data_IF_538302168305
#
_entry.id   IF_538302168305
#
_cell.length_a   1.000
_cell.length_b   1.000
_cell.length_c   1.000
_cell.angle_alpha   90.00
_cell.angle_beta   90.00
_cell.angle_gamma   90.00
#
_symmetry.space_group_name_H-M   'P 1'
#
loop_
_entity.id
_entity.type
_entity.pdbx_description
1 polymer ?
#
# COMPACT_ATOMS: atom_id res chain seq x y z
N UNK A 1 -35.56 8.44 -13.49
CA UNK A 1 -35.94 8.47 -15.23
C UNK A 1 -35.59 7.87 -16.16
N UNK A 2 -34.45 8.76 -16.49
CA UNK A 2 -33.44 9.01 -17.50
C UNK A 2 -32.84 7.46 -17.74
N UNK A 3 -32.13 7.17 -17.11
CA UNK A 3 -31.66 5.76 -16.61
C UNK A 3 -32.61 4.45 -17.27
N UNK A 4 -34.03 4.99 -16.47
CA UNK A 4 -34.59 3.59 -16.82
C UNK A 4 -34.87 3.92 -18.37
N UNK A 5 -35.01 4.88 -19.13
CA UNK A 5 -35.99 5.31 -20.34
C UNK A 5 -34.58 4.53 -21.26
N UNK A 6 -33.49 4.67 -21.12
CA UNK A 6 -32.34 4.48 -21.66
C UNK A 6 -32.15 3.09 -21.74
N UNK A 7 -32.23 2.20 -20.52
CA UNK A 7 -32.70 0.63 -20.34
C UNK A 7 -33.42 0.46 -21.23
N UNK A 8 -34.63 0.71 -20.85
CA UNK A 8 -36.28 0.31 -21.68
C UNK A 8 -35.85 0.26 -23.32
N UNK A 9 -35.39 1.33 -23.73
CA UNK A 9 -35.08 1.43 -25.28
C UNK A 9 -34.33 0.45 -25.74
N UNK A 10 -33.80 -0.15 -25.28
CA UNK A 10 -32.59 -1.20 -25.81
C UNK A 10 -33.12 -2.50 -25.27
N UNK A 11 -33.99 -2.65 -24.81
CA UNK A 11 -34.61 -4.01 -23.48
C UNK A 11 -33.90 -4.69 -23.27
N UNK A 12 -32.75 -3.85 -22.27
CA UNK A 12 -31.99 -4.39 -21.50
C UNK A 12 -32.07 -5.30 -20.49
N UNK A 13 -31.16 -6.33 -20.35
CA UNK A 13 -31.88 -7.69 -19.36
C UNK A 13 -30.59 -7.75 -18.61
N UNK A 14 -30.54 -8.00 -17.06
CA UNK A 14 -29.18 -7.87 -16.04
C UNK A 14 -29.12 -6.69 -15.78
N UNK A 15 -27.89 -7.07 -14.38
CA UNK A 15 -27.17 -6.06 -13.88
C UNK A 15 -26.44 -4.52 -14.86
N UNK A 16 -26.72 -3.11 -14.52
CA UNK A 16 -26.11 -2.31 -15.28
C UNK A 16 -26.54 -1.01 -14.50
N UNK A 17 -25.38 -0.11 -15.37
CA UNK A 17 -25.28 1.42 -14.51
C UNK A 17 -24.89 2.16 -16.07
N UNK A 18 -26.42 3.26 -15.54
CA UNK A 18 -26.24 4.25 -16.51
C UNK A 18 -25.30 5.70 -15.93
N UNK A 19 -24.55 5.67 -16.55
CA UNK A 19 -23.67 7.07 -15.93
C UNK A 19 -23.87 7.98 -16.53
N UNK A 20 -23.94 9.26 -16.20
CA UNK A 20 -24.15 10.70 -16.58
C UNK A 20 -23.29 11.76 -16.01
N UNK A 21 -22.45 12.33 -16.73
CA UNK A 21 -22.09 13.96 -16.62
C UNK A 21 -22.91 14.94 -16.30
N UNK A 22 -22.72 16.03 -15.19
CA UNK A 22 -23.48 16.39 -14.39
C UNK A 22 -22.89 17.95 -14.43
N UNK A 23 -22.98 18.95 -15.03
CA UNK A 23 -22.25 20.71 -14.73
C UNK A 23 -23.05 20.99 -13.53
N UNK A 24 -21.99 22.26 -12.98
CA UNK A 24 -22.49 23.01 -11.73
C UNK A 24 -24.16 23.16 -11.56
N UNK A 25 -24.73 23.69 -12.63
CA UNK A 25 -26.09 24.13 -12.90
C UNK A 25 -27.09 22.83 -12.96
N UNK A 26 -26.47 22.13 -12.76
CA UNK A 26 -27.27 20.53 -12.10
C UNK A 26 -28.18 19.93 -13.54
N UNK A 27 -27.38 20.54 -14.87
CA UNK A 27 -27.34 20.02 -16.20
C UNK A 27 -26.71 18.58 -15.98
N UNK A 28 -27.37 17.58 -16.71
CA UNK A 28 -26.91 16.05 -16.59
C UNK A 28 -27.18 15.59 -18.28
N UNK A 29 -25.88 14.92 -18.79
CA UNK A 29 -25.78 14.38 -20.26
C UNK A 29 -25.15 12.92 -19.95
N UNK A 30 -25.54 11.89 -20.21
CA UNK A 30 -25.54 10.91 -20.75
C UNK A 30 -24.23 10.51 -20.96
N UNK A 31 -23.60 9.61 -20.45
CA UNK A 31 -22.12 9.27 -20.95
C UNK A 31 -21.83 8.24 -21.49
N UNK A 32 -21.88 6.77 -20.64
CA UNK A 32 -22.07 5.55 -21.25
C UNK A 32 -22.95 4.62 -20.14
N UNK A 33 -23.05 3.83 -20.69
CA UNK A 33 -24.22 2.27 -19.86
C UNK A 33 -23.13 1.37 -19.94
N UNK A 34 -22.71 0.71 -18.54
CA UNK A 34 -22.01 -0.30 -17.76
C UNK A 34 -22.80 -1.06 -18.25
N UNK A 35 -23.12 -2.59 -18.86
CA UNK A 35 -23.72 -3.69 -19.26
C UNK A 35 -23.07 -4.98 -18.61
N UNK A 36 -23.22 -4.69 -17.13
CA UNK A 36 -22.32 -5.61 -16.49
C UNK A 36 -22.70 -4.69 -14.57
N UNK A 37 -22.27 -5.68 -13.40
CA UNK A 37 -22.28 -5.12 -12.53
C UNK A 37 -20.65 -4.58 -12.59
N UNK A 38 -20.54 -3.57 -11.30
CA UNK A 38 -19.78 -2.22 -11.09
C UNK A 38 -19.55 -2.86 -9.85
N UNK A 39 -17.85 -2.64 -9.80
CA UNK A 39 -17.03 -2.78 -8.17
C UNK A 39 -17.72 -2.40 -7.14
N UNK A 40 -18.47 -1.20 -7.18
CA UNK A 40 -18.91 -0.49 -6.48
C UNK A 40 -20.68 -1.03 -5.72
N UNK A 41 -20.87 -2.00 -6.70
CA UNK A 41 -22.26 -2.28 -6.33
C UNK A 41 -22.54 -2.86 -4.83
N UNK A 42 -21.66 -3.34 -4.13
CA UNK A 42 -21.70 -3.07 -2.42
C UNK A 42 -22.02 -2.08 -2.06
N UNK A 43 -22.05 -0.50 -2.50
CA UNK A 43 -22.44 0.27 -2.28
C UNK A 43 -24.32 0.28 -2.01
N UNK A 44 -24.71 0.32 -3.19
CA UNK A 44 -26.37 -0.02 -3.80
C UNK A 44 -26.75 -1.17 -2.70
N UNK A 45 -25.99 -2.20 -2.47
CA UNK A 45 -26.65 -3.26 -1.63
C UNK A 45 -26.87 -2.92 -0.04
N UNK A 46 -25.85 -2.10 0.52
CA UNK A 46 -25.76 -1.85 1.64
C UNK A 46 -27.01 -0.57 2.21
N UNK A 47 -27.26 0.26 1.19
CA UNK A 47 -28.14 0.99 1.05
C UNK A 47 -29.59 0.40 1.08
N UNK A 48 -29.59 -0.43 0.26
CA UNK A 48 -31.30 -1.01 0.12
C UNK A 48 -31.50 -1.96 0.56
N UNK A 49 -30.28 -2.98 0.78
CA UNK A 49 -30.13 -4.29 1.62
C UNK A 49 -30.93 -5.68 0.71
N UNK A 50 -30.41 -4.94 -0.27
CA UNK A 50 -30.69 -5.76 -1.45
C UNK A 50 -29.66 -6.68 -2.17
N UNK A 51 -29.28 -8.12 -2.47
CA UNK A 51 -27.97 -8.85 -3.10
C UNK A 51 -28.27 -8.66 -4.53
N UNK A 52 -27.52 -7.91 -5.19
CA UNK A 52 -27.41 -7.47 -6.69
C UNK A 52 -26.98 -8.91 -7.33
N UNK A 53 -26.14 -9.65 -7.21
CA UNK A 53 -25.46 -11.27 -7.39
C UNK A 53 -26.47 -11.94 -7.15
N UNK A 54 -27.48 -12.23 -6.52
CA UNK A 54 -28.41 -12.87 -6.22
C UNK A 54 -29.29 -12.68 -7.33
N UNK A 55 -29.69 -11.01 -7.13
CA UNK A 55 -30.51 -10.78 -8.52
C UNK A 55 -30.28 -11.55 -9.77
N UNK A 56 -29.02 -11.27 -10.31
CA UNK A 56 -28.25 -11.58 -11.15
C UNK A 56 -28.80 -12.84 -11.63
N UNK A 57 -28.38 -14.01 -10.86
CA UNK A 57 -28.44 -15.80 -10.50
C UNK A 57 -30.28 -15.78 -10.76
N UNK A 58 -30.88 -15.36 -10.23
CA UNK A 58 -32.31 -15.51 -10.33
C UNK A 58 -32.78 -14.82 -11.45
N UNK A 59 -32.33 -13.62 -12.36
CA UNK A 59 -32.52 -12.78 -13.50
C UNK A 59 -32.32 -14.35 -15.19
N UNK A 60 -30.96 -14.46 -14.54
CA UNK A 60 -30.47 -15.27 -15.48
C UNK A 60 -31.37 -16.48 -15.45
N UNK A 61 -32.00 -17.36 -14.58
CA UNK A 61 -33.38 -18.50 -14.52
C UNK A 61 -34.51 -18.15 -14.98
N UNK A 62 -34.11 -17.02 -15.93
CA UNK A 62 -35.84 -16.30 -16.36
C UNK A 62 -37.02 -15.80 -15.16
N UNK A 63 -36.50 -15.56 -13.61
CA UNK A 63 -37.32 -15.13 -12.83
C UNK A 63 -37.77 -13.71 -13.25
N UNK A 64 -38.23 -13.08 -12.74
CA UNK A 64 -38.71 -11.41 -12.98
C UNK A 64 -38.04 -10.60 -11.78
N UNK A 65 -37.42 -9.18 -12.07
CA UNK A 65 -37.18 -8.45 -11.16
C UNK A 65 -37.67 -8.61 -9.57
N UNK A 66 -37.21 -8.92 -8.51
CA UNK A 66 -37.67 -9.27 -7.63
C UNK A 66 -38.52 -7.98 -6.77
N UNK A 67 -38.57 -6.92 -6.81
CA UNK A 67 -38.85 -5.95 -6.53
C UNK A 67 -39.56 -5.07 -7.42
N UNK A 68 -40.49 -4.08 -7.42
CA UNK A 68 -40.82 -2.64 -8.41
C UNK A 68 -39.59 -1.56 -7.64
N UNK A 69 -39.34 -0.70 -8.36
CA UNK A 69 -38.65 0.86 -8.47
C UNK A 69 -39.63 1.36 -6.62
N UNK A 70 -41.05 1.57 -6.40
CA UNK A 70 -40.79 2.15 -5.34
C UNK A 70 -41.20 1.02 -4.19
N UNK A 71 -40.50 0.25 -4.15
CA UNK A 71 -40.50 -0.69 -3.20
C UNK A 71 -39.39 -0.73 -2.62
N UNK A 72 -38.00 -0.07 -3.68
CA UNK A 72 -36.65 -0.32 -3.03
C UNK A 72 -36.58 1.74 -1.98
N UNK A 73 -36.08 1.37 -0.98
CA UNK A 73 -36.05 1.93 0.35
C UNK A 73 -34.17 2.25 0.45
N UNK A 74 -33.97 3.75 0.13
CA UNK A 74 -32.57 4.01 1.05
C UNK A 74 -32.25 4.12 1.91
N UNK A 75 -31.49 3.65 2.73
CA UNK A 75 -31.02 3.78 4.53
C UNK A 75 -29.66 3.75 5.03
N UNK A 76 -29.27 4.96 5.11
CA UNK A 76 -28.26 5.31 6.13
C UNK A 76 -27.05 5.62 5.09
N UNK A 77 -25.81 6.05 5.19
CA UNK A 77 -24.90 6.28 3.94
C UNK A 77 -24.02 4.79 4.32
N UNK A 78 -23.78 4.79 2.77
CA UNK A 78 -22.02 3.71 2.08
C UNK A 78 -21.00 4.59 1.67
N UNK A 79 -19.99 3.96 2.09
CA UNK A 79 -18.76 4.58 1.31
C UNK A 79 -17.67 3.37 1.49
N UNK A 80 -17.63 3.49 0.56
CA UNK A 80 -16.54 2.20 -0.14
C UNK A 80 -15.26 2.68 -0.90
N UNK A 81 -13.92 1.96 -0.21
CA UNK A 81 -12.61 2.56 -0.86
C UNK A 81 -12.07 1.31 -1.92
N UNK A 82 -11.31 1.43 -2.65
CA UNK A 82 -10.58 1.07 -3.53
C UNK A 82 -9.17 0.29 -2.70
N UNK A 83 -8.72 -0.33 -2.26
CA UNK A 83 -7.14 -1.14 -2.11
C UNK A 83 -6.33 -0.95 -3.44
N UNK A 84 -5.57 -0.54 -3.83
CA UNK A 84 -4.69 -1.19 -4.86
C UNK A 84 -3.32 -0.76 -3.96
N UNK A 85 -2.74 -2.16 -5.21
CA UNK A 85 -1.29 -1.99 -5.16
C UNK A 85 -0.46 -0.99 -6.25
N UNK A 86 -0.43 0.46 -5.52
CA UNK A 86 0.20 1.69 -6.25
C UNK A 86 0.42 2.47 -5.36
N UNK A 87 1.56 3.20 -6.01
CA UNK A 87 2.26 4.12 -5.76
C UNK A 87 1.97 5.86 -5.47
N UNK A 88 1.25 6.49 -4.63
CA UNK A 88 0.38 7.53 -4.80
C UNK A 88 1.71 8.48 -4.99
N UNK A 89 2.81 8.52 -4.37
CA UNK A 89 4.28 9.50 -4.62
C UNK A 89 4.50 9.65 -5.87
N UNK A 90 4.54 8.41 -6.43
CA UNK A 90 4.95 8.19 -7.99
C UNK A 90 3.91 8.03 -9.02
N UNK A 91 2.75 9.06 -8.76
CA UNK A 91 1.70 9.61 -9.80
C UNK A 91 0.91 7.84 -9.90
N UNK A 92 0.73 7.07 -8.87
CA UNK A 92 -0.44 5.96 -8.46
C UNK A 92 0.76 4.53 -10.09
N UNK A 93 1.91 4.61 -10.04
CA UNK A 93 2.06 3.90 -10.43
C UNK A 93 2.15 2.53 -10.00
N UNK A 94 1.66 1.14 -10.68
CA UNK A 94 1.53 -0.31 -10.05
C UNK A 94 2.41 -0.46 -9.65
N UNK A 95 2.32 -1.10 -8.04
CA UNK A 95 3.39 -1.85 -7.70
C UNK A 95 3.35 -3.20 -7.48
N UNK A 96 3.87 -4.12 -8.67
CA UNK A 96 3.63 -5.48 -8.47
C UNK A 96 4.58 -6.15 -7.40
N UNK A 97 4.52 -7.30 -6.74
CA UNK A 97 5.22 -8.00 -6.25
C UNK A 97 4.24 -8.95 -5.26
N UNK A 98 5.52 -9.44 -4.50
CA UNK A 98 5.19 -10.76 -3.70
C UNK A 98 4.50 -10.30 -1.89
N UNK A 99 2.91 -10.62 -1.97
CA UNK A 99 2.48 -9.70 -0.76
C UNK A 99 2.91 -10.74 0.54
N UNK A 100 3.79 -9.83 1.18
CA UNK A 100 4.71 -11.32 2.30
C UNK A 100 3.33 -10.54 3.88
N UNK A 101 2.79 -9.60 3.65
CA UNK A 101 1.92 -9.75 4.91
C UNK A 101 0.39 -8.92 4.82
N UNK A 102 -0.38 -9.12 4.92
CA UNK A 102 -1.99 -9.11 4.75
C UNK A 102 -2.73 -8.99 5.71
N UNK A 103 -3.52 -7.79 6.06
CA UNK A 103 -4.25 -8.24 7.31
C UNK A 103 -5.42 -7.38 7.47
N UNK A 104 -6.51 -7.56 6.48
CA UNK A 104 -7.69 -7.13 6.60
C UNK A 104 -9.05 -7.07 8.06
N UNK A 105 -9.86 -5.95 8.10
CA UNK A 105 -10.47 -5.99 8.93
C UNK A 105 -11.63 -7.08 8.81
N UNK A 106 -12.23 -7.72 10.11
CA UNK A 106 -13.49 -8.62 9.28
C UNK A 106 -13.86 -8.02 9.22
N UNK A 107 -15.50 -8.63 8.44
CA UNK A 107 -16.37 -8.72 8.27
C UNK A 107 -17.58 -8.56 9.62
N UNK A 108 -18.02 -7.51 9.70
CA UNK A 108 -18.92 -7.66 10.90
C UNK A 108 -20.13 -6.10 10.08
N UNK A 109 -21.48 -6.60 10.93
CA UNK A 109 -22.29 -5.34 10.77
C UNK A 109 -22.16 -4.16 9.97
N UNK A 110 -22.30 -3.56 8.81
CA UNK A 110 -21.96 -2.24 8.62
C UNK A 110 -20.77 -2.44 8.32
N UNK A 111 -19.63 -3.48 7.95
CA UNK A 111 -18.32 -3.21 7.11
C UNK A 111 -18.55 -4.75 6.52
N UNK A 112 -18.15 -4.38 4.79
CA UNK A 112 -18.04 -6.01 4.26
C UNK A 112 -16.87 -5.48 3.70
N UNK A 113 -15.63 -6.84 3.26
CA UNK A 113 -14.47 -6.94 2.65
C UNK A 113 -14.66 -7.36 1.51
N UNK A 114 -14.64 -7.29 0.21
CA UNK A 114 -14.09 -7.94 -0.95
C UNK A 114 -12.70 -7.95 -1.16
N UNK A 115 -12.06 -9.41 -0.79
CA UNK A 115 -10.73 -9.37 -1.32
C UNK A 115 -10.15 -10.07 -1.97
N UNK A 116 -9.38 -10.13 -2.48
CA UNK A 116 -9.00 -11.03 -4.04
C UNK A 116 -7.46 -11.85 -3.57
N UNK A 117 -6.63 -11.27 -2.56
CA UNK A 117 -5.45 -11.38 -2.68
C UNK A 117 -5.39 -12.45 -1.30
N UNK A 118 -4.67 -13.12 -0.48
CA UNK A 118 -3.67 -13.90 0.40
C UNK A 118 -2.14 -13.66 1.15
N UNK A 119 -2.22 -13.73 2.02
CA UNK A 119 -0.09 -13.95 2.29
C UNK A 119 0.14 -14.90 1.53
N UNK A 120 1.10 -14.63 0.43
CA UNK A 120 1.97 -15.53 -0.89
C UNK A 120 1.32 -15.44 -1.81
N UNK A 121 0.57 -14.57 -2.29
CA UNK A 121 0.20 -14.20 -3.80
C UNK A 121 0.94 -12.98 -4.30
N UNK A 122 0.82 -13.15 -5.49
CA UNK A 122 1.45 -12.42 -5.99
C UNK A 122 0.97 -11.08 -6.88
N UNK A 123 0.80 -9.91 -6.78
CA UNK A 123 0.68 -8.85 -7.85
C UNK A 123 1.19 -8.76 -8.77
N UNK A 124 0.31 -9.19 -10.07
CA UNK A 124 1.46 -9.40 -11.17
C UNK A 124 0.92 -8.20 -12.17
N UNK A 125 1.87 -7.76 -13.09
CA UNK A 125 1.71 -6.48 -13.96
C UNK A 125 0.56 -6.87 -15.12
N UNK A 126 0.01 -7.77 -14.84
CA UNK A 126 -0.91 -7.91 -15.91
C UNK A 126 -2.33 -7.76 -15.71
N UNK A 127 -2.79 -7.65 -14.68
CA UNK A 127 -4.02 -7.71 -14.13
C UNK A 127 -4.20 -6.34 -13.17
N UNK A 128 -5.47 -5.65 -13.24
CA UNK A 128 -5.58 -4.85 -12.22
C UNK A 128 -5.46 -5.00 -10.96
N UNK A 129 -4.07 -3.71 -10.21
CA UNK A 129 -3.50 -3.94 -9.24
C UNK A 129 -4.53 -3.88 -8.00
N UNK A 130 -5.82 -4.05 -7.90
CA UNK A 130 -6.33 -3.74 -6.69
C UNK A 130 -6.54 -5.07 -6.09
N UNK A 131 -5.92 -4.79 -4.49
CA UNK A 131 -5.97 -5.64 -3.90
C UNK A 131 -7.64 -6.07 -2.88
N UNK A 132 -7.94 -5.05 -2.66
CA UNK A 132 -9.30 -5.47 -1.74
C UNK A 132 -10.46 -3.97 -2.47
N UNK A 133 -11.84 -4.11 -1.59
CA UNK A 133 -12.62 -3.44 -1.69
C UNK A 133 -13.03 -3.38 0.07
N UNK A 134 -13.71 -2.11 0.58
CA UNK A 134 -14.00 -1.92 2.17
C UNK A 134 -15.20 -1.12 1.73
N UNK A 135 -15.90 -1.71 2.19
CA UNK A 135 -17.08 -1.16 2.30
C UNK A 135 -17.34 -0.70 3.74
N UNK A 136 -17.60 0.53 4.05
CA UNK A 136 -18.38 0.73 5.28
C UNK A 136 -20.06 1.44 4.95
N UNK A 137 -21.36 0.45 6.19
CA UNK A 137 -21.75 1.50 6.40
C UNK A 137 -22.43 2.38 7.69
N UNK A 138 -22.97 2.87 7.56
CA UNK A 138 -23.54 3.63 9.15
C UNK A 138 -25.11 4.36 8.82
N UNK A 139 -25.48 4.79 10.20
CA UNK A 139 -27.11 5.68 10.15
C UNK A 139 -27.00 6.57 9.35
N UNK A 140 -25.83 7.17 8.82
CA UNK A 140 -25.68 8.65 8.67
C UNK A 140 -24.36 8.94 7.78
N UNK A 141 -23.65 9.81 7.04
CA UNK A 141 -22.31 9.69 6.58
C UNK A 141 -21.29 9.76 7.51
N UNK A 142 -21.61 10.49 8.84
CA UNK A 142 -20.90 10.43 9.64
C UNK A 142 -20.15 9.16 10.62
N UNK A 143 -21.18 8.47 10.89
CA UNK A 143 -21.22 7.07 11.07
C UNK A 143 -20.58 5.99 10.19
N UNK A 144 -20.70 6.45 8.79
CA UNK A 144 -20.05 5.30 7.89
C UNK A 144 -18.58 6.16 7.60
N UNK A 145 -18.36 7.83 7.98
CA UNK A 145 -16.67 7.68 7.19
C UNK A 145 -16.05 7.38 9.36
N UNK A 146 -16.47 7.22 10.45
CA UNK A 146 -16.10 6.36 11.43
C UNK A 146 -15.79 5.03 11.49
N UNK A 147 -16.77 4.10 10.64
CA UNK A 147 -16.52 3.02 10.29
C UNK A 147 -15.05 2.89 9.07
N UNK A 148 -15.63 3.49 8.10
CA UNK A 148 -14.23 3.36 7.13
C UNK A 148 -13.19 3.53 7.44
N UNK A 149 -12.98 4.71 8.44
CA UNK A 149 -11.88 5.09 8.60
C UNK A 149 -10.98 3.87 9.72
N UNK A 150 -11.83 3.24 11.14
CA UNK A 150 -11.46 1.87 11.50
C UNK A 150 -10.94 1.30 10.54
N UNK A 151 -11.40 1.01 10.15
CA UNK A 151 -11.01 -0.01 8.86
C UNK A 151 -9.87 -0.26 8.31
N UNK A 152 -9.31 1.41 7.41
CA UNK A 152 -8.45 1.82 7.18
C UNK A 152 -7.04 1.56 7.88
N UNK A 153 -6.95 2.00 9.19
CA UNK A 153 -6.38 2.03 10.23
C UNK A 153 -6.21 -0.14 10.50
N UNK A 154 -7.12 -0.45 10.54
CA UNK A 154 -6.48 -2.03 10.99
C UNK A 154 -6.14 -3.08 9.64
N UNK A 155 -6.31 -1.92 8.53
CA UNK A 155 -5.31 -2.39 7.03
C UNK A 155 -4.11 -2.13 7.20
N UNK A 156 -3.07 -3.56 7.19
CA UNK A 156 -1.83 -3.51 7.18
C UNK A 156 -1.45 -4.52 5.55
N UNK A 157 -0.54 -4.01 4.77
CA UNK A 157 0.11 -4.53 3.67
C UNK A 157 1.02 -4.62 3.55
N UNK A 158 2.28 -5.83 3.17
CA UNK A 158 3.56 -5.55 2.57
C UNK A 158 3.99 -6.15 2.00
N UNK A 159 5.01 -5.78 1.37
CA UNK A 159 5.53 -6.73 0.14
C UNK A 159 5.43 -5.70 -1.22
N UNK A 160 4.22 -4.92 -0.94
CA UNK A 160 3.85 -4.29 -2.60
C UNK A 160 3.49 -2.43 -1.66
N UNK A 161 3.82 -1.42 -2.90
CA UNK A 161 3.37 -0.28 -2.00
C UNK A 161 1.38 -0.21 -2.50
N UNK A 162 1.15 0.75 -1.56
CA UNK A 162 -0.25 0.57 -1.24
C UNK A 162 -0.65 2.25 -1.18
N UNK A 163 -2.35 2.41 -1.64
CA UNK A 163 -2.69 3.69 -1.64
C UNK A 163 -3.67 3.96 -0.23
N UNK A 164 -3.29 3.37 0.93
CA UNK A 164 -4.14 2.76 2.10
C UNK A 164 -3.72 4.36 2.60
N UNK A 165 -2.27 4.75 2.61
CA UNK A 165 -2.02 6.21 3.33
C UNK A 165 -2.89 7.00 3.18
N UNK A 166 -2.98 7.31 1.68
CA UNK A 166 -3.66 8.32 0.53
C UNK A 166 -5.28 8.35 1.38
N UNK A 167 -6.15 6.91 1.21
CA UNK A 167 -7.22 6.68 1.42
C UNK A 167 -7.80 7.14 3.10
N UNK A 168 -6.92 6.93 3.97
CA UNK A 168 -6.46 7.10 5.34
C UNK A 168 -6.81 8.95 5.16
N UNK A 169 -6.01 9.71 4.59
CA UNK A 169 -5.95 11.23 4.36
C UNK A 169 -7.02 11.65 3.93
N UNK A 170 -7.71 11.41 2.54
CA UNK A 170 -8.88 11.50 2.10
C UNK A 170 -10.13 11.39 2.67
N UNK A 171 -10.34 10.35 3.84
CA UNK A 171 -11.36 10.21 4.96
C UNK A 171 -11.18 11.28 5.89
N UNK A 172 -9.87 11.37 6.30
CA UNK A 172 -9.68 12.39 7.66
C UNK A 172 -10.18 13.84 6.90
N UNK A 173 -9.88 14.00 5.54
CA UNK A 173 -9.93 15.91 5.00
C UNK A 173 -11.08 16.02 5.20
N UNK A 174 -11.55 17.62 6.00
CA UNK A 174 -12.70 18.45 6.03
C UNK A 174 -13.35 17.93 4.93
N UNK A 175 -13.14 18.71 3.62
CA UNK A 175 -14.23 19.22 2.73
C UNK A 175 -14.51 17.26 2.30
N UNK A 176 -13.97 17.02 2.33
CA UNK A 176 -14.51 15.28 2.19
C UNK A 176 -15.23 14.61 3.23
N UNK A 177 -15.07 14.87 4.19
CA UNK A 177 -16.44 14.61 5.31
C UNK A 177 -17.25 15.41 5.17
N UNK A 178 -17.41 16.98 4.98
CA UNK A 178 -18.47 17.91 4.57
C UNK A 178 -19.13 16.98 3.35
N UNK A 179 -18.75 16.45 2.33
CA UNK A 179 -18.97 16.61 1.27
C UNK A 179 -19.20 17.32 0.00
N UNK A 180 -18.28 18.31 0.17
CA UNK A 180 -18.08 19.24 -0.62
C UNK A 180 -16.64 18.83 -1.62
N UNK A 181 -16.67 17.75 -2.25
CA UNK A 181 -15.76 16.96 -3.74
C UNK A 181 -16.70 17.14 -5.16
N UNK A 182 -15.20 16.84 -5.52
CA UNK A 182 -15.50 16.75 -7.21
C UNK A 182 -14.34 15.64 -7.69
N UNK A 183 -14.36 15.23 -8.39
CA UNK A 183 -13.37 14.52 -9.31
C UNK A 183 -12.09 15.37 -10.03
N UNK A 184 -11.81 16.65 -9.60
CA UNK A 184 -10.86 17.34 -8.96
C UNK A 184 -10.02 17.43 -7.80
N UNK A 185 -11.17 16.69 -6.82
CA UNK A 185 -10.69 16.48 -5.24
C UNK A 185 -8.87 16.38 -5.07
N UNK A 186 -8.63 14.98 -5.77
CA UNK A 186 -7.00 15.18 -5.38
C UNK A 186 -6.25 15.21 -6.07
N UNK A 187 -6.15 16.08 -6.93
CA UNK A 187 -5.40 16.86 -7.67
C UNK A 187 -5.62 18.31 -7.15
N UNK A 188 -6.67 18.98 -6.44
CA UNK A 188 -6.84 20.34 -5.80
C UNK A 188 -5.93 20.10 -4.37
N UNK A 189 -6.19 19.11 -3.83
CA UNK A 189 -5.55 18.80 -2.61
C UNK A 189 -4.30 18.18 -2.38
N UNK A 190 -3.83 17.57 -3.11
CA UNK A 190 -2.28 16.94 -3.63
C UNK A 190 -1.26 17.12 -2.68
N UNK A 191 -1.04 18.49 -1.95
CA UNK A 191 0.17 18.43 -1.41
C UNK A 191 -0.13 18.08 0.19
N UNK A 192 -1.24 18.12 0.72
CA UNK A 192 -1.67 17.32 2.08
C UNK A 192 -1.97 16.00 1.77
N UNK A 193 -2.70 15.31 0.59
CA UNK A 193 -2.98 14.37 0.81
C UNK A 193 -1.89 13.47 0.80
N UNK A 194 -0.75 14.30 -0.08
CA UNK A 194 0.44 13.20 -0.74
C UNK A 194 1.60 13.81 0.75
N UNK A 195 1.34 14.44 1.91
CA UNK A 195 2.17 14.94 2.50
C UNK A 195 3.32 13.53 3.12
N UNK A 196 4.86 14.28 3.20
CA UNK A 196 5.53 12.84 3.24
C UNK A 196 5.05 12.24 4.84
N UNK A 197 5.77 10.70 4.61
CA UNK A 197 6.10 10.50 5.64
C UNK A 197 6.28 10.83 6.70
N UNK A 198 5.88 10.99 7.76
CA UNK A 198 6.76 11.04 9.24
C UNK A 198 7.50 10.39 9.47
N UNK A 199 8.55 11.06 10.01
CA UNK A 199 10.05 10.58 10.03
C UNK A 199 9.85 9.62 11.55
N UNK A 200 10.39 8.24 11.45
CA UNK A 200 9.80 7.33 12.45
C UNK A 200 10.46 8.16 13.68
N UNK A 201 9.58 7.59 14.69
CA UNK A 201 9.79 8.44 16.10
C UNK A 201 10.82 7.69 17.15
N UNK A 202 10.97 7.68 18.16
CA UNK A 202 12.16 6.84 18.78
C UNK A 202 11.35 5.33 19.67
N UNK A 203 9.76 6.13 19.61
CA UNK A 203 8.93 4.74 19.68
C UNK A 203 8.61 3.60 18.97
N UNK A 204 8.71 4.19 17.16
CA UNK A 204 8.69 3.06 16.04
C UNK A 204 10.05 2.63 15.94
N UNK A 205 11.16 3.04 16.01
CA UNK A 205 12.75 2.71 16.15
C UNK A 205 13.01 2.31 17.39
N UNK A 206 12.37 2.09 18.54
CA UNK A 206 12.02 0.97 20.00
C UNK A 206 11.70 -0.27 19.44
N UNK A 207 10.12 0.00 19.00
CA UNK A 207 9.84 -1.28 19.03
C UNK A 207 10.26 -2.17 17.19
N UNK A 208 10.69 -1.50 16.67
CA UNK A 208 11.50 -2.05 15.66
C UNK A 208 12.60 -2.98 15.66
N UNK A 209 13.62 -2.14 16.80
CA UNK A 209 14.88 -2.74 16.89
C UNK A 209 14.29 -3.64 18.32
N UNK A 210 13.39 -3.81 19.24
CA UNK A 210 12.98 -4.90 19.92
C UNK A 210 12.54 -5.85 19.22
N UNK A 211 11.87 -5.70 18.36
CA UNK A 211 11.14 -7.01 17.07
C UNK A 211 12.31 -7.64 16.55
N UNK A 212 13.49 -6.90 16.43
CA UNK A 212 14.47 -7.81 15.75
C UNK A 212 15.28 -8.22 16.40
N UNK A 213 15.56 -7.62 18.02
CA UNK A 213 15.99 -8.60 19.03
C UNK A 213 15.21 -10.14 18.83
N UNK A 214 13.86 -9.96 19.08
CA UNK A 214 13.08 -11.11 19.30
C UNK A 214 13.16 -12.25 18.54
N UNK A 215 13.32 -11.64 17.69
CA UNK A 215 13.23 -12.47 15.84
C UNK A 215 14.98 -13.19 16.01
N UNK A 216 15.84 -12.28 16.50
CA UNK A 216 16.74 -13.17 16.65
C UNK A 216 17.37 -14.64 17.90
N UNK A 217 16.45 -14.02 19.11
CA UNK A 217 16.35 -14.94 19.92
C UNK A 217 15.32 -16.38 19.72
N UNK A 218 14.67 -15.77 19.27
CA UNK A 218 13.16 -17.18 18.20
C UNK A 218 14.25 -18.19 17.76
N UNK A 219 14.97 -17.52 16.82
CA UNK A 219 15.81 -18.22 15.81
C UNK A 219 16.76 -19.27 16.10
N UNK A 220 17.50 -18.83 17.55
CA UNK A 220 18.53 -18.83 17.94
C UNK A 220 17.68 -20.10 19.04
N UNK A 221 16.93 -20.30 20.02
CA UNK A 221 15.77 -21.17 20.11
C UNK A 221 15.66 -22.15 19.27
N UNK A 222 15.36 -21.83 18.70
CA UNK A 222 14.82 -22.64 17.46
C UNK A 222 15.60 -23.33 16.73
N UNK A 223 17.03 -23.15 16.75
CA UNK A 223 18.20 -24.00 15.95
C UNK A 223 19.09 -24.98 17.29
N UNK A 224 18.40 -24.65 18.61
CA UNK A 224 18.83 -25.91 19.25
C UNK A 224 18.68 -26.98 19.62
N UNK A 225 19.54 -27.80 18.94
CA UNK A 225 18.78 -29.35 18.38
C UNK A 225 19.57 -30.31 19.72
N UNK A 226 20.59 -29.18 20.46
CA UNK A 226 20.97 -30.52 21.55
C UNK A 226 20.03 -30.22 22.69
N UNK A 227 19.29 -31.17 22.94
CA UNK A 227 18.42 -31.18 24.31
C UNK A 227 19.10 -31.71 25.74
N UNK A 228 20.27 -31.99 25.38
CA UNK A 228 21.05 -32.91 26.62
C UNK A 228 21.69 -31.34 27.51
N UNK A 229 22.42 -30.08 26.58
CA UNK A 229 22.70 -28.91 27.16
C UNK A 229 21.62 -27.72 26.90
N UNK A 230 20.48 -27.91 27.65
CA UNK A 230 19.81 -26.54 27.31
C UNK A 230 20.09 -25.11 28.15
N UNK A 231 21.25 -25.40 29.02
CA UNK A 231 21.97 -23.98 29.75
C UNK A 231 23.53 -23.78 29.43
N UNK A 232 23.79 -24.01 27.92
CA UNK A 232 24.72 -23.92 27.17
C UNK A 232 25.11 -22.42 26.70
N UNK A 233 26.31 -22.50 27.24
CA UNK A 233 26.42 -20.51 27.07
C UNK A 233 26.22 -20.16 25.15
N UNK A 234 26.18 -21.02 24.68
CA UNK A 234 26.24 -20.94 23.27
C UNK A 234 24.62 -21.09 22.61
N UNK A 235 24.11 -21.27 23.53
CA UNK A 235 22.33 -20.83 23.48
C UNK A 235 21.91 -19.84 23.96
N UNK A 236 22.67 -18.59 24.06
CA UNK A 236 22.14 -17.57 24.17
C UNK A 236 22.51 -16.41 23.69
N UNK A 237 21.95 -15.31 23.60
CA UNK A 237 22.15 -14.17 22.11
C UNK A 237 22.23 -12.93 23.10
N UNK A 238 23.23 -13.12 23.91
CA UNK A 238 23.44 -11.83 25.49
C UNK A 238 24.76 -11.18 24.87
N UNK A 239 25.19 -11.13 23.74
CA UNK A 239 25.93 -10.51 23.52
C UNK A 239 27.53 -10.36 24.33
N UNK A 240 27.65 -11.14 25.28
CA UNK A 240 28.09 -11.64 26.15
C UNK A 240 30.09 -10.95 26.24
N UNK A 241 30.63 -9.81 26.70
CA UNK A 241 31.46 -9.56 27.08
C UNK A 241 32.60 -9.30 27.88
N UNK A 242 34.05 -9.92 28.13
CA UNK A 242 34.03 -10.57 29.59
C UNK A 242 35.03 -8.89 30.25
N UNK A 243 33.94 -8.74 31.57
CA UNK A 243 34.25 -7.10 32.26
C UNK A 243 33.75 -6.08 31.39
N UNK A 244 33.12 -6.24 30.22
CA UNK A 244 31.95 -5.13 29.83
C UNK A 244 30.40 -5.63 29.23
N UNK A 245 29.34 -4.22 29.33
CA UNK A 245 28.20 -4.29 29.38
C UNK A 245 28.42 -5.24 28.07
N UNK A 246 27.22 -6.50 27.82
CA UNK A 246 27.01 -6.85 26.74
C UNK A 246 26.18 -5.69 25.85
N UNK A 247 26.96 -5.55 24.53
CA UNK A 247 26.01 -4.45 23.72
C UNK A 247 26.35 -4.79 22.28
N UNK A 248 25.00 -4.56 21.59
CA UNK A 248 24.98 -4.97 19.92
C UNK A 248 24.85 -3.14 19.87
N UNK A 249 24.61 -3.01 17.93
CA UNK A 249 24.31 -1.89 17.53
C UNK A 249 23.31 -2.11 16.07
N UNK A 250 22.11 -1.94 16.17
CA UNK A 250 21.26 -1.98 15.33
C UNK A 250 21.19 -0.83 14.14
N UNK A 251 21.82 -1.45 13.16
CA UNK A 251 21.71 0.36 12.40
C UNK A 251 20.46 0.43 11.37
N UNK A 252 19.59 0.68 11.45
CA UNK A 252 18.36 1.19 10.72
C UNK A 252 18.32 2.43 9.91
N UNK A 253 17.73 2.17 8.82
CA UNK A 253 17.23 3.36 7.95
C UNK A 253 15.88 3.64 7.44
N UNK A 254 15.30 4.81 7.55
CA UNK A 254 14.46 6.29 7.81
C UNK A 254 13.82 6.78 6.48
N UNK A 255 14.04 6.40 5.47
CA UNK A 255 14.73 6.87 3.77
C UNK A 255 15.18 6.89 3.45
N UNK A 256 16.14 7.94 3.49
CA UNK A 256 17.64 8.97 3.24
C UNK A 256 18.41 9.03 4.46
N UNK A 257 17.98 8.61 6.06
CA UNK A 257 18.22 8.72 7.47
C UNK A 257 19.04 7.83 7.91
N UNK A 258 20.49 7.35 8.05
CA UNK A 258 20.58 6.44 8.37
C UNK A 258 20.82 7.01 10.14
N UNK A 259 20.83 5.90 10.85
CA UNK A 259 20.16 5.67 12.36
C UNK A 259 20.66 4.86 13.11
N UNK A 260 21.86 4.76 14.53
CA UNK A 260 22.52 3.70 14.81
C UNK A 260 21.59 3.64 16.08
N UNK A 261 21.14 2.63 16.51
CA UNK A 261 20.20 2.12 18.05
C UNK A 261 21.39 1.57 18.94
N UNK A 262 21.72 1.99 19.77
CA UNK A 262 22.43 1.14 20.28
C UNK A 262 21.58 0.45 21.51
N UNK A 263 22.10 -1.24 21.62
CA UNK A 263 21.72 -1.69 22.74
C UNK A 263 22.19 -2.59 23.87
N UNK A 264 21.91 -2.26 24.73
CA UNK A 264 22.70 -3.07 25.98
C UNK A 264 21.73 -3.87 26.57
N UNK A 265 22.38 -4.97 26.80
CA UNK A 265 21.51 -6.21 27.75
C UNK A 265 21.32 -5.79 28.64
N UNK A 266 20.24 -6.06 29.59
CA UNK A 266 19.86 -6.16 30.84
C UNK A 266 18.64 -7.15 31.47
N UNK A 267 18.63 -7.41 32.84
CA UNK A 267 17.95 -8.46 33.01
C UNK A 267 16.25 -8.12 32.85
N UNK A 268 16.01 -8.69 31.99
CA UNK A 268 14.06 -8.88 31.58
C UNK A 268 14.55 -8.10 30.55
N UNK A 269 15.11 -7.48 29.60
CA UNK A 269 15.00 -6.59 28.65
C UNK A 269 15.94 -5.71 28.15
N UNK A 270 15.89 -4.92 27.61
CA UNK A 270 17.10 -3.86 26.56
C UNK A 270 16.84 -2.78 27.19
N UNK A 271 17.88 -2.26 27.38
CA UNK A 271 18.14 -0.27 27.19
C UNK A 271 18.53 0.19 26.19
N UNK A 272 18.02 0.51 25.15
CA UNK A 272 18.09 1.42 23.94
C UNK A 272 18.52 2.95 24.25
N UNK A 273 19.50 2.98 23.58
CA UNK A 273 20.41 4.84 23.15
C UNK A 273 19.87 4.96 21.73
N UNK A 274 18.50 5.68 21.79
CA UNK A 274 18.02 6.06 20.28
C UNK A 274 18.34 7.97 20.36
N UNK A 275 18.04 8.65 19.07
CA UNK A 275 17.98 9.71 18.70
C UNK A 275 17.81 10.52 19.30
N UNK A 276 16.78 10.67 20.19
CA UNK A 276 16.22 12.08 21.26
C UNK A 276 15.83 11.64 22.22
N UNK A 277 15.82 10.57 22.70
CA UNK A 277 16.01 9.82 23.93
C UNK A 277 16.28 8.45 24.40
N UNK A 278 16.63 7.91 25.20
CA UNK A 278 16.99 6.33 26.00
C UNK A 278 15.69 5.75 26.82
N UNK A 279 15.64 4.66 26.58
CA UNK A 279 14.87 3.81 27.33
C UNK A 279 15.01 2.33 27.31
N UNK A 280 14.34 1.81 28.38
CA UNK A 280 14.34 0.35 28.61
C UNK A 280 12.98 -0.10 28.36
N UNK A 281 13.29 -1.39 27.76
CA UNK A 281 12.15 -2.16 26.47
C UNK A 281 12.45 -3.17 26.62
N UNK A 282 11.07 -4.13 26.75
CA UNK A 282 10.68 -5.31 26.70
C UNK A 282 9.69 -5.78 26.61
N UNK A 283 9.43 -7.26 26.02
CA UNK A 283 7.97 -7.45 25.49
C UNK A 283 8.51 -8.92 24.98
N UNK A 284 7.08 -9.69 23.80
CA UNK A 284 7.28 -10.60 23.21
C UNK A 284 6.46 -10.57 22.25
N UNK A 285 7.15 -11.72 20.94
CA UNK A 285 6.08 -11.86 19.63
C UNK A 285 4.98 -12.84 20.20
N UNK A 286 3.82 -12.01 19.46
CA UNK A 286 2.39 -12.79 19.62
C UNK A 286 2.03 -13.09 18.06
N UNK A 287 2.39 -14.90 17.80
CA UNK A 287 2.40 -15.09 16.57
C UNK A 287 3.56 -14.52 15.78
N UNK A 288 3.82 -14.44 14.65
CA UNK A 288 4.84 -14.34 13.75
C UNK A 288 5.26 -12.51 13.62
N UNK A 289 4.47 -11.68 13.93
CA UNK A 289 4.64 -9.91 13.41
C UNK A 289 3.78 -9.24 14.52
N UNK A 290 2.77 -9.50 15.75
CA UNK A 290 2.46 -9.02 16.62
C UNK A 290 3.68 -8.89 17.75
N UNK A 291 3.50 -7.66 18.25
CA UNK A 291 4.85 -7.41 19.65
C UNK A 291 4.17 -6.80 20.67
N UNK A 292 4.00 -7.41 22.03
CA UNK A 292 3.77 -6.85 22.92
C UNK A 292 4.66 -6.08 23.79
N UNK A 293 4.93 -5.11 23.69
CA UNK A 293 5.92 -4.13 24.60
C UNK A 293 5.81 -3.14 25.60
N UNK A 294 6.92 -3.42 26.53
CA UNK A 294 6.88 -2.09 27.25
C UNK A 294 7.93 -1.48 27.02
N UNK A 295 7.58 -0.14 26.41
CA UNK A 295 8.53 0.72 25.88
C UNK A 295 8.57 2.43 26.71
N UNK A 296 9.51 2.18 27.53
CA UNK A 296 10.09 3.38 29.03
C UNK A 296 8.88 3.42 29.24
N UNK A 297 8.13 2.51 29.68
CA UNK A 297 7.10 1.86 30.81
C UNK A 297 5.88 1.93 30.56
N UNK A 298 5.55 2.68 28.86
CA UNK A 298 4.57 2.58 28.15
C UNK A 298 4.45 0.77 27.83
N UNK A 299 2.61 0.69 28.24
CA UNK A 299 2.79 -0.73 27.28
C UNK A 299 2.05 -0.29 25.98
N UNK A 300 2.31 -0.97 25.00
CA UNK A 300 2.25 -0.77 23.61
C UNK A 300 1.98 -2.07 23.10
N UNK A 301 1.00 -2.02 21.67
CA UNK A 301 0.72 -3.61 20.54
C UNK A 301 1.45 -2.99 19.42
N UNK A 302 1.96 -3.05 18.60
CA UNK A 302 2.45 -3.33 17.52
C UNK A 302 2.63 -4.25 16.52
N UNK A 303 2.51 -3.88 15.02
CA UNK A 303 2.31 -5.01 14.44
C UNK A 303 3.70 -5.09 13.86
N UNK A 304 4.66 -5.40 13.26
CA UNK A 304 6.10 -5.46 12.74
C UNK A 304 6.27 -6.56 11.61
N UNK A 305 6.34 -6.68 10.27
CA UNK A 305 6.39 -7.34 8.95
C UNK A 305 7.90 -6.93 8.80
N UNK A 306 8.56 -8.10 8.64
CA UNK A 306 10.37 -8.29 8.11
C UNK A 306 9.67 -9.25 6.99
N UNK A 307 10.87 -8.24 5.66
CA UNK A 307 11.01 -9.29 4.67
C UNK A 307 12.54 -8.80 4.20
N UNK A 308 13.02 -9.74 4.17
CA UNK A 308 14.39 -9.44 3.56
C UNK A 308 14.92 -8.49 4.84
N UNK A 309 15.17 -6.99 4.34
CA UNK A 309 15.87 -6.28 5.08
C UNK A 309 14.95 -5.05 5.54
N UNK A 310 13.51 -4.83 4.78
CA UNK A 310 12.15 -4.18 5.00
C UNK A 310 11.62 -4.64 6.28
N UNK A 311 11.67 -3.73 7.02
CA UNK A 311 10.93 -3.88 8.48
C UNK A 311 9.43 -2.61 8.07
N UNK A 312 8.55 -3.33 7.76
CA UNK A 312 6.69 -2.85 7.68
C UNK A 312 6.34 -2.45 9.10
N UNK A 313 6.28 -1.43 9.96
CA UNK A 313 6.03 -1.27 11.48
C UNK A 313 4.47 -0.90 11.32
N UNK A 314 3.38 -1.12 12.18
CA UNK A 314 2.11 0.01 12.36
C UNK A 314 1.87 -0.29 13.58
N UNK A 315 2.37 1.23 14.21
CA UNK A 315 2.03 1.72 15.55
C UNK A 315 1.17 3.01 15.37
N UNK A 316 0.10 3.00 16.25
CA UNK A 316 -0.90 3.73 16.14
C UNK A 316 -1.56 4.57 14.99
N UNK A 317 -1.94 3.25 13.84
CA UNK A 317 -2.56 3.60 13.10
C UNK A 317 -1.89 4.00 11.80
N UNK A 318 -0.31 3.93 12.14
CA UNK A 318 0.69 4.60 11.09
C UNK A 318 1.31 3.32 10.95
N UNK A 319 1.76 3.68 8.68
CA UNK A 319 2.45 2.20 8.91
C UNK A 319 3.99 3.50 8.57
N UNK A 320 4.85 2.58 8.87
CA UNK A 320 6.48 3.18 8.84
C UNK A 320 7.28 1.91 8.07
N UNK A 321 8.17 2.24 7.17
CA UNK A 321 8.89 1.64 6.51
C UNK A 321 10.44 2.12 6.57
N UNK A 322 11.05 0.68 7.70
CA UNK A 322 12.25 1.09 7.93
C UNK A 322 13.06 0.05 7.07
N UNK A 323 14.53 0.23 6.92
CA UNK A 323 15.47 -0.70 6.48
C UNK A 323 16.44 -1.08 7.05
N UNK A 324 16.20 -2.24 7.83
CA UNK A 324 17.73 -2.91 8.31
C UNK A 324 19.09 -2.79 7.52
N UNK A 325 19.86 -2.26 7.92
CA UNK A 325 21.24 -1.88 6.91
C UNK A 325 22.17 -3.23 7.79
N UNK A 326 22.74 -4.10 6.45
CA UNK A 326 23.46 -5.45 6.95
C UNK A 326 24.81 -4.48 6.54
N UNK A 327 25.82 -4.56 7.69
CA UNK A 327 27.43 -4.22 7.10
C UNK A 327 27.89 -5.41 6.26
N UNK A 328 27.73 -6.26 6.45
CA UNK A 328 28.35 -7.48 5.49
C UNK A 328 28.03 -6.76 4.19
N UNK A 329 26.93 -6.34 3.54
CA UNK A 329 26.45 -6.33 1.84
C UNK A 329 26.73 -4.25 1.72
N UNK A 330 27.33 -3.64 2.56
CA UNK A 330 27.72 -2.21 2.25
C UNK A 330 28.68 -2.09 0.97
N UNK A 331 29.20 -3.42 0.54
CA UNK A 331 30.39 -3.29 -0.49
C UNK A 331 29.87 -2.97 -1.60
N UNK A 332 28.56 -3.29 -1.83
CA UNK A 332 27.97 -3.68 -3.26
C UNK A 332 26.78 -2.52 -3.46
N UNK A 333 26.74 -1.87 -2.33
CA UNK A 333 25.74 -0.19 -2.70
C UNK A 333 26.20 0.65 -3.50
N UNK A 334 27.28 0.88 -4.27
CA UNK A 334 27.55 2.32 -5.03
C UNK A 334 27.37 2.20 -6.66
N UNK A 335 25.57 2.42 -6.39
CA UNK A 335 24.81 3.09 -7.67
C UNK A 335 23.44 3.21 -7.93
N UNK A 336 22.93 4.02 -6.35
CA UNK A 336 21.60 4.59 -6.66
C UNK A 336 21.11 5.99 -6.86
N UNK A 337 21.93 6.78 -8.08
CA UNK A 337 21.94 7.74 -8.57
C UNK A 337 21.63 7.84 -10.45
N UNK A 338 21.26 7.05 -10.92
CA UNK A 338 20.50 6.96 -12.40
C UNK A 338 19.27 6.55 -12.45
N UNK A 339 17.86 6.91 -11.41
CA UNK A 339 16.79 6.40 -11.23
C UNK A 339 15.63 6.87 -11.94
N UNK A 340 16.21 7.86 -13.25
CA UNK A 340 15.44 7.94 -14.23
C UNK A 340 15.48 7.61 -15.44
N UNK A 341 16.07 6.52 -15.77
CA UNK A 341 16.16 6.22 -17.15
C UNK A 341 16.06 4.22 -17.16
N UNK A 342 15.51 4.20 -15.80
CA UNK A 342 14.98 2.73 -15.98
C UNK A 342 13.42 2.46 -16.00
N UNK A 343 13.50 1.06 -16.68
CA UNK A 343 11.97 0.64 -16.22
C UNK A 343 11.18 0.89 -14.74
N UNK A 344 9.78 1.85 -14.40
CA UNK A 344 9.81 2.08 -13.58
C UNK A 344 9.30 0.85 -12.86
N UNK A 345 8.56 0.09 -13.80
CA UNK A 345 7.85 -1.45 -13.38
C UNK A 345 7.87 -2.64 -14.63
N UNK A 346 7.80 -3.76 -14.20
CA UNK A 346 7.87 -4.72 -15.56
C UNK A 346 6.81 -3.98 -16.95
N UNK A 347 7.03 -3.87 -17.87
CA UNK A 347 6.24 -3.68 -19.18
C UNK A 347 6.85 -3.43 -20.67
N UNK A 348 6.23 -3.09 -21.64
CA UNK A 348 6.45 -3.49 -23.02
C UNK A 348 6.45 -1.95 -23.35
N UNK A 349 7.60 -1.85 -23.88
CA UNK A 349 7.58 -0.81 -25.02
C UNK A 349 7.01 -0.44 -25.60
N UNK A 350 5.99 0.94 -26.22
CA UNK A 350 5.04 0.72 -26.85
C UNK A 350 5.52 1.86 -27.81
N UNK A 351 6.63 3.25 -27.74
CA UNK A 351 7.26 4.59 -28.40
C UNK A 351 8.48 4.21 -27.92
N UNK A 352 9.65 4.61 -28.96
CA UNK A 352 10.60 4.93 -28.72
C UNK A 352 10.63 6.58 -29.34
N UNK A 353 10.79 7.22 -29.10
CA UNK A 353 10.45 8.94 -28.81
C UNK A 353 11.88 9.60 -30.11
N UNK A 354 12.95 8.93 -29.63
CA UNK A 354 14.29 9.26 -29.61
C UNK A 354 15.13 8.45 -30.32
N UNK A 355 16.16 9.18 -30.99
CA UNK A 355 17.31 7.70 -31.45
C UNK A 355 18.87 8.05 -30.75
N UNK A 356 19.45 7.23 -31.39
CA UNK A 356 21.15 6.89 -31.01
C UNK A 356 21.78 8.84 -30.86
N UNK A 357 22.42 9.26 -30.00
CA UNK A 357 22.99 10.50 -30.66
C UNK A 357 22.22 11.68 -30.49
N UNK A 358 20.82 11.22 -30.41
CA UNK A 358 20.02 12.70 -30.20
C UNK A 358 20.54 13.07 -28.55
N UNK A 359 20.53 15.16 -29.13
CA UNK A 359 20.24 15.84 -27.84
C UNK A 359 19.07 15.96 -27.84
N UNK A 360 18.62 16.24 -26.37
CA UNK A 360 16.83 16.38 -25.85
C UNK A 360 17.62 17.43 -24.83
N UNK A 361 16.22 18.28 -24.29
CA UNK A 361 16.16 18.97 -23.11
C UNK A 361 15.82 18.13 -22.48
N UNK A 362 15.61 18.83 -20.76
CA UNK A 362 15.16 17.94 -19.56
C UNK A 362 13.87 18.35 -19.77
N UNK A 363 12.88 16.96 -19.66
CA UNK A 363 11.58 16.77 -19.51
C UNK A 363 11.44 16.04 -20.81
N UNK A 364 12.39 16.00 -21.98
CA UNK A 364 11.88 15.38 -23.15
C UNK A 364 11.44 14.07 -23.55
N UNK A 365 10.24 13.80 -23.96
CA UNK A 365 9.68 12.19 -23.70
C UNK A 365 10.96 11.50 -24.43
N UNK A 366 10.86 10.55 -24.01
CA UNK A 366 12.35 9.48 -24.66
C UNK A 366 11.68 8.05 -25.21
N UNK A 367 10.81 7.47 -24.48
CA UNK A 367 10.39 6.36 -24.74
C UNK A 367 8.81 5.92 -23.83
N UNK A 368 7.97 5.36 -24.06
CA UNK A 368 6.48 4.90 -23.41
C UNK A 368 6.38 3.38 -23.57
N UNK A 369 6.24 3.60 -22.09
CA UNK A 369 6.35 1.97 -21.79
C UNK A 369 4.47 1.88 -21.34
N UNK A 370 4.20 0.59 -21.82
CA UNK A 370 2.55 0.14 -21.09
C UNK A 370 2.80 -0.76 -20.43
N UNK A 371 2.47 -1.17 -19.13
CA UNK A 371 2.09 -2.04 -18.11
C UNK A 371 0.58 -1.40 -17.34
N UNK A 372 -0.37 -2.33 -17.26
CA UNK A 372 -1.05 -2.64 -16.59
C UNK A 372 -2.28 -1.74 -17.05
N UNK A 373 -2.32 -1.83 -18.30
CA UNK A 373 -3.14 -0.83 -18.96
C UNK A 373 -2.84 0.54 -18.80
N UNK A 374 -1.84 1.01 -18.27
CA UNK A 374 -1.53 2.59 -17.93
C UNK A 374 -0.05 2.59 -19.39
N UNK A 375 -0.06 3.81 -19.49
CA UNK A 375 1.32 4.12 -20.23
C UNK A 375 1.83 5.14 -19.00
N UNK A 376 3.77 5.14 -19.52
CA UNK A 376 4.61 5.47 -18.35
C UNK A 376 5.80 6.57 -19.03
N UNK A 377 5.56 7.49 -18.85
CA UNK A 377 6.48 8.66 -20.05
C UNK A 377 7.62 8.02 -19.38
N UNK A 378 9.07 7.76 -20.11
CA UNK A 378 10.23 7.77 -19.69
C UNK A 378 10.62 9.53 -20.40
N UNK A 379 11.08 10.16 -19.56
CA UNK A 379 11.42 11.34 -19.72
C UNK A 379 12.97 11.81 -19.38
N UNK A 380 13.75 12.61 -20.51
CA UNK A 380 15.21 13.47 -19.74
C UNK A 380 15.51 13.87 -18.49
N UNK A 381 16.10 13.43 -17.81
CA UNK A 381 16.75 13.62 -16.48
C UNK A 381 17.18 15.88 -16.43
N UNK A 382 17.98 15.60 -17.65
CA UNK A 382 18.49 16.66 -17.42
C UNK A 382 18.39 17.55 -19.36
N UNK A 383 18.91 18.48 -19.60
CA UNK A 383 19.48 18.57 -20.98
C UNK A 383 20.79 17.36 -21.25
N UNK A 384 20.72 17.04 -22.75
CA UNK A 384 21.78 16.03 -22.80
C UNK A 384 21.51 15.15 -23.83
N UNK A 385 22.44 14.16 -23.70
CA UNK A 385 22.47 13.34 -25.52
C UNK A 385 22.46 11.64 -25.21
N UNK A 386 21.01 11.21 -25.84
CA UNK A 386 21.34 9.60 -25.99
C UNK A 386 22.54 8.86 -26.41
N UNK A 387 22.96 8.51 -25.94
CA UNK A 387 24.20 7.37 -26.28
C UNK A 387 24.00 5.87 -26.78
N UNK A 388 23.04 5.30 -26.29
CA UNK A 388 22.43 3.91 -26.49
C UNK A 388 21.08 3.95 -26.11
N UNK A 389 19.96 3.14 -27.32
CA UNK A 389 18.94 2.61 -26.73
C UNK A 389 19.43 1.11 -26.43
N UNK A 390 18.84 0.42 -25.31
CA UNK A 390 19.28 -0.88 -24.63
C UNK A 390 17.82 -1.70 -25.25
N UNK A 391 16.77 -1.07 -25.56
CA UNK A 391 15.68 -1.90 -25.99
C UNK A 391 14.98 -1.20 -26.97
N UNK A 392 13.59 -1.60 -27.75
CA UNK A 392 12.97 -1.33 -29.23
C UNK A 392 11.71 -1.32 -28.83
N UNK A 393 10.64 -1.06 -29.63
CA UNK A 393 9.54 -0.94 -29.65
C UNK A 393 9.04 -2.33 -30.04
N UNK A 394 8.17 -3.00 -28.64
CA UNK A 394 7.68 -4.28 -28.17
C UNK A 394 8.56 -5.17 -27.57
N UNK A 395 9.21 -4.79 -27.25
CA UNK A 395 10.44 -5.60 -26.35
C UNK A 395 9.78 -5.14 -24.58
N UNK A 396 9.78 -6.68 -24.09
CA UNK A 396 8.88 -6.37 -22.65
C UNK A 396 11.19 -6.34 -21.50
N UNK A 397 10.18 -5.63 -20.64
CA UNK A 397 11.53 -5.32 -20.17
C UNK A 397 10.87 -5.63 -18.00
N UNK A 398 12.07 -5.90 -17.31
CA UNK A 398 11.32 -6.12 -16.19
C UNK A 398 11.82 -4.45 -15.41
N UNK A 399 11.37 -4.55 -14.26
CA UNK A 399 11.78 -3.28 -13.27
C UNK A 399 12.98 -3.16 -12.70
N UNK A 400 13.80 -1.82 -13.07
CA UNK A 400 14.94 -1.33 -12.40
C UNK A 400 15.72 -1.52 -13.96
N UNK A 401 15.27 -2.21 -14.74
CA UNK A 401 16.07 -2.45 -16.13
C UNK A 401 16.57 -1.46 -16.80
N UNK A 402 17.79 -1.01 -17.13
CA UNK A 402 17.80 0.41 -17.68
C UNK A 402 17.35 0.38 -19.06
N UNK A 403 16.89 1.50 -19.34
CA UNK A 403 16.05 1.59 -20.51
C UNK A 403 17.21 1.97 -21.94
N UNK A 404 17.81 3.06 -21.40
CA UNK A 404 19.16 3.74 -22.45
C UNK A 404 20.12 3.85 -21.35
N UNK A 405 21.30 4.54 -22.54
CA UNK A 405 22.60 4.87 -21.51
C UNK A 405 22.11 6.59 -22.28
N UNK A 406 22.51 7.76 -21.06
CA UNK A 406 22.24 8.88 -21.42
C UNK A 406 23.57 9.96 -20.85
N UNK A 407 23.97 10.95 -21.54
CA UNK A 407 25.08 11.85 -20.90
C UNK A 407 24.85 13.38 -20.98
N UNK A 408 24.30 13.70 -19.84
CA UNK A 408 24.17 14.98 -19.39
C UNK A 408 25.11 15.78 -20.19
N UNK A 409 24.53 17.04 -20.78
CA UNK A 409 25.22 17.98 -21.31
C UNK A 409 25.37 19.26 -20.22
N UNK A 410 26.54 19.41 -19.75
CA UNK A 410 26.93 20.53 -19.20
C UNK A 410 26.87 22.13 -19.31
#
# INVERSE_FOLDING_TARGET
>A
EAALTAAKAIHYVGAGTVEFIADPADNFYFLEMNTRIQVEHRVTEMLTGQDLVEWQFRIADGEQVPLQQKQITLRGHAIEVRLYAENPARNFVPSPGLVHHLRLPKDKPGLCIDNSLNVGDEVTPYYDPMIAKIIAWGGDRKDALHAIKRALNETQVAGVKTNVQLLSQIVRHPEFRDGNYNTGFIALHQDTLMAQSVSASDLVLALGTLFILLKRKEKISGTVVDTKDPYSPWNEEDSWRLNLPAQDVIQLMDGGREIDVEVTFIPGGYHLSLPNSSMTVSGALVGESDVEAILGGIQIKGTVALNGHELNLWLYDVNHILKLRDRALALDAVADTVDNLSAPMPGRITQVMVGEGTVVRSGALLMVLEAMKMEHNIIAPSNGKVEKLNFSVGDWVDENTMLLDFSPVI
#
